data_IF_366332513404
#
_entry.id   IF_366332513404
#
_cell.length_a   1.000
_cell.length_b   1.000
_cell.length_c   1.000
_cell.angle_alpha   90.00
_cell.angle_beta   90.00
_cell.angle_gamma   90.00
#
_symmetry.space_group_name_H-M   'P 1'
#
loop_
_entity.id
_entity.type
_entity.pdbx_description
1 polymer ?
#
# COMPACT_ATOMS: atom_id res chain seq x y z
N UNK A 1 -26.16 -10.51 -9.69
CA UNK A 1 -24.27 -10.51 -9.37
C UNK A 1 -24.00 -9.07 -8.23
N UNK A 2 -23.46 -9.78 -7.47
CA UNK A 2 -22.74 -8.64 -6.35
C UNK A 2 -21.77 -7.83 -7.36
N UNK A 3 -21.94 -6.59 -6.71
CA UNK A 3 -20.71 -6.01 -7.33
C UNK A 3 -20.44 -4.94 -6.04
N UNK A 4 -18.58 -5.26 -6.09
CA UNK A 4 -17.51 -4.88 -5.21
C UNK A 4 -17.20 -3.98 -5.82
N UNK A 5 -16.98 -2.20 -5.00
CA UNK A 5 -16.21 -1.29 -4.79
C UNK A 5 -15.30 -1.50 -4.09
N UNK A 6 -13.77 -1.64 -4.85
CA UNK A 6 -12.67 -2.39 -3.95
C UNK A 6 -11.64 -0.87 -4.59
N UNK A 7 -10.99 -0.51 -3.69
CA UNK A 7 -9.85 0.09 -3.34
C UNK A 7 -8.42 -0.56 -3.37
N UNK A 8 -7.37 -0.93 -4.25
CA UNK A 8 -6.55 -1.29 -4.18
C UNK A 8 -5.12 -0.44 -4.31
N UNK A 9 -3.94 -0.83 -3.44
CA UNK A 9 -2.74 0.24 -3.49
C UNK A 9 -1.75 -0.42 -3.41
N UNK A 10 -0.96 -0.40 -3.75
CA UNK A 10 1.03 -0.61 -4.25
C UNK A 10 1.92 -0.02 -4.16
N UNK A 11 3.12 -0.28 -3.77
CA UNK A 11 4.51 0.10 -4.45
C UNK A 11 5.16 -0.62 -5.02
N UNK A 12 5.69 -0.88 -6.11
CA UNK A 12 6.85 -2.04 -6.67
C UNK A 12 8.16 -1.29 -6.24
N UNK A 13 9.17 -2.28 -6.59
CA UNK A 13 10.63 -2.00 -6.68
C UNK A 13 11.35 -1.02 -7.18
N UNK A 14 10.38 -0.38 -8.11
CA UNK A 14 10.72 1.13 -8.86
C UNK A 14 10.99 1.97 -7.95
N UNK A 15 10.25 2.16 -6.82
CA UNK A 15 10.52 3.00 -5.59
C UNK A 15 9.89 4.56 -6.11
N UNK A 16 8.72 4.51 -7.03
CA UNK A 16 9.04 5.99 -7.20
C UNK A 16 7.91 6.44 -6.64
N UNK A 17 7.33 5.65 -5.91
CA UNK A 17 5.71 5.69 -5.47
C UNK A 17 4.27 4.91 -5.33
N UNK A 18 3.23 4.97 -4.80
CA UNK A 18 2.19 4.66 -4.44
C UNK A 18 1.58 4.61 -5.70
N UNK A 19 0.92 3.43 -6.32
CA UNK A 19 -0.57 3.71 -6.95
C UNK A 19 -1.84 2.75 -6.57
N UNK A 20 -2.76 3.73 -6.80
CA UNK A 20 -4.07 3.34 -5.97
C UNK A 20 -5.13 3.19 -7.28
N UNK A 21 -5.76 2.53 -7.17
CA UNK A 21 -7.09 2.53 -8.13
C UNK A 21 -8.14 1.84 -7.44
N UNK A 22 -9.22 2.66 -8.05
CA UNK A 22 -10.74 2.10 -7.45
C UNK A 22 -11.10 1.30 -8.86
N UNK A 23 -11.56 0.19 -8.40
CA UNK A 23 -12.23 -0.87 -9.20
C UNK A 23 -14.07 -0.97 -8.90
N UNK A 24 -14.65 -1.28 -9.32
CA UNK A 24 -15.81 -2.05 -9.86
C UNK A 24 -15.68 -3.68 -10.17
N UNK A 25 -15.89 -4.61 -9.57
CA UNK A 25 -15.64 -5.90 -9.97
C UNK A 25 -16.88 -6.92 -9.07
N UNK A 26 -17.19 -7.76 -10.16
CA UNK A 26 -18.22 -8.88 -9.63
C UNK A 26 -17.52 -9.78 -8.87
N UNK A 27 -16.24 -9.89 -8.73
CA UNK A 27 -14.66 -10.63 -7.65
C UNK A 27 -14.94 -12.23 -8.89
N UNK A 28 -15.12 -11.84 -9.88
CA UNK A 28 -14.97 -13.39 -10.72
C UNK A 28 -14.45 -12.72 -12.09
N UNK A 29 -14.99 -12.28 -12.97
CA UNK A 29 -14.47 -12.09 -14.43
C UNK A 29 -14.77 -10.86 -14.66
N UNK A 30 -15.62 -9.94 -14.33
CA UNK A 30 -16.16 -8.26 -14.73
C UNK A 30 -15.63 -7.17 -13.79
N UNK A 31 -14.77 -6.63 -14.26
CA UNK A 31 -13.84 -5.44 -13.52
C UNK A 31 -13.37 -4.52 -14.58
N UNK A 32 -13.82 -3.33 -13.59
CA UNK A 32 -14.01 -2.21 -14.43
C UNK A 32 -13.09 -1.02 -13.57
N UNK A 33 -12.02 -0.04 -14.11
CA UNK A 33 -11.70 0.57 -13.42
C UNK A 33 -12.44 1.97 -13.35
N UNK A 34 -12.54 2.59 -11.93
CA UNK A 34 -13.67 3.92 -12.01
C UNK A 34 -12.59 4.85 -11.76
N UNK A 35 -11.42 5.12 -11.31
CA UNK A 35 -10.44 5.83 -10.95
C UNK A 35 -8.61 5.57 -10.33
N UNK A 36 -7.99 6.27 -10.85
CA UNK A 36 -6.47 6.03 -10.64
C UNK A 36 -5.76 7.46 -9.95
N UNK A 37 -4.56 7.12 -9.23
CA UNK A 37 -4.23 7.65 -8.32
C UNK A 37 -2.86 7.03 -8.13
N UNK A 38 -1.71 8.32 -8.14
CA UNK A 38 -0.34 8.11 -8.30
C UNK A 38 0.01 9.07 -7.06
N UNK A 39 0.76 8.22 -5.97
CA UNK A 39 1.42 9.59 -4.96
C UNK A 39 2.90 9.50 -4.82
N UNK A 40 3.58 10.38 -5.79
CA UNK A 40 5.02 9.78 -5.51
C UNK A 40 5.91 10.04 -4.59
N UNK A 41 7.12 9.07 -3.92
CA UNK A 41 7.75 9.06 -3.09
C UNK A 41 9.28 10.71 -2.88
N UNK A 42 8.76 11.21 -1.78
CA UNK A 42 9.91 11.96 -1.72
C UNK A 42 11.26 11.94 -1.95
N UNK A 43 12.46 12.65 -2.82
CA UNK A 43 13.89 11.87 -2.89
C UNK A 43 14.68 11.22 -1.55
N UNK A 44 14.08 11.80 -0.58
CA UNK A 44 15.17 11.53 0.34
C UNK A 44 14.52 9.35 0.90
N UNK A 45 13.04 9.63 0.89
CA UNK A 45 12.41 8.33 0.77
C UNK A 45 12.98 7.59 0.02
N UNK A 46 13.37 8.13 -1.36
CA UNK A 46 13.67 7.18 -2.16
C UNK A 46 14.74 6.50 -1.81
N UNK A 47 15.85 7.39 -1.46
CA UNK A 47 17.16 7.44 -1.05
C UNK A 47 17.19 6.20 0.16
N UNK A 48 16.21 6.41 0.99
CA UNK A 48 16.39 5.55 2.35
C UNK A 48 15.86 4.06 1.61
N UNK A 49 15.04 3.65 0.88
CA UNK A 49 14.88 2.26 0.06
C UNK A 49 15.49 1.98 -0.11
N UNK A 50 16.57 2.50 -1.34
CA UNK A 50 17.84 2.20 -2.20
C UNK A 50 18.86 1.75 -0.87
N UNK A 51 18.92 2.85 0.09
CA UNK A 51 19.98 1.72 0.77
C UNK A 51 19.41 0.41 1.77
N UNK A 52 18.33 0.49 2.48
CA UNK A 52 17.59 -0.53 3.00
C UNK A 52 18.29 -2.05 1.62
N UNK A 53 17.47 -1.60 0.44
CA UNK A 53 17.50 -2.55 -0.24
C UNK A 53 18.93 -3.10 -0.58
N UNK A 54 19.79 -2.43 -0.68
CA UNK A 54 21.81 -3.03 -0.50
C UNK A 54 21.78 -3.30 0.79
N UNK A 55 21.07 -3.41 1.41
CA UNK A 55 21.56 -4.31 2.69
C UNK A 55 21.25 -5.08 3.57
N UNK A 56 19.66 -5.54 3.04
CA UNK A 56 18.87 -6.79 2.76
C UNK A 56 18.95 -7.33 1.69
N UNK A 57 19.58 -8.25 1.64
CA UNK A 57 20.04 -9.29 0.59
C UNK A 57 19.13 -10.95 0.63
N UNK A 58 18.64 -11.12 1.66
CA UNK A 58 18.53 -12.37 1.94
C UNK A 58 18.02 -12.25 3.38
N UNK A 59 17.04 -13.52 3.59
CA UNK A 59 16.04 -13.94 4.67
C UNK A 59 16.55 -13.34 6.21
N UNK A 60 18.33 -13.60 6.22
CA UNK A 60 18.48 -13.47 7.65
C UNK A 60 18.87 -11.87 7.69
N UNK A 61 19.17 -11.00 6.87
CA UNK A 61 19.46 -9.60 7.34
C UNK A 61 18.63 -9.19 7.51
N UNK A 62 16.75 -9.61 7.24
CA UNK A 62 15.96 -8.88 7.72
C UNK A 62 15.71 -9.02 9.33
N UNK A 63 16.12 -10.34 9.98
CA UNK A 63 16.02 -10.26 11.54
C UNK A 63 17.07 -9.37 11.92
N UNK A 64 18.77 -9.24 11.68
CA UNK A 64 19.16 -8.23 12.23
C UNK A 64 19.10 -6.68 11.87
N UNK A 65 18.24 -6.17 10.82
CA UNK A 65 17.60 -5.09 11.01
C UNK A 65 16.84 -4.87 11.17
N UNK A 66 15.81 -5.70 12.29
CA UNK A 66 14.57 -5.66 12.60
C UNK A 66 13.75 -4.24 13.06
N UNK A 67 14.41 -3.64 13.58
CA UNK A 67 13.93 -2.33 14.14
C UNK A 67 14.26 -1.46 12.96
N UNK A 68 14.93 -1.12 12.01
CA UNK A 68 14.23 -0.38 10.99
C UNK A 68 13.92 -0.78 9.81
N UNK A 69 13.86 -2.28 9.79
CA UNK A 69 12.65 -2.67 8.74
C UNK A 69 10.91 -2.09 9.38
N UNK A 70 10.77 -2.30 10.46
CA UNK A 70 9.74 -2.16 11.76
C UNK A 70 8.99 -0.26 11.37
N UNK A 71 10.05 0.39 11.08
CA UNK A 71 10.40 1.92 11.18
C UNK A 71 9.76 2.04 9.60
N UNK A 72 10.68 1.66 8.34
CA UNK A 72 10.03 1.48 7.83
C UNK A 72 8.75 1.31 7.24
N UNK A 73 8.62 -0.17 7.50
CA UNK A 73 7.17 -0.67 7.57
C UNK A 73 5.96 0.33 7.95
N UNK A 74 5.98 1.09 9.52
CA UNK A 74 5.61 1.82 9.70
C UNK A 74 5.52 3.32 8.72
N UNK A 75 6.36 3.95 8.39
CA UNK A 75 6.74 5.02 7.35
C UNK A 75 5.70 4.72 5.87
N UNK A 76 5.96 3.56 5.43
CA UNK A 76 5.20 3.06 4.13
C UNK A 76 3.95 3.32 4.39
N UNK A 77 3.21 2.78 5.34
CA UNK A 77 1.80 2.45 6.12
C UNK A 77 1.31 4.07 5.78
N UNK A 78 2.29 4.45 6.94
CA UNK A 78 1.61 6.21 6.76
C UNK A 78 1.28 6.66 5.45
N UNK A 79 2.63 6.61 4.53
CA UNK A 79 2.44 7.38 3.39
C UNK A 79 1.59 6.61 2.32
N UNK A 80 0.94 5.76 2.37
CA UNK A 80 0.01 5.10 2.30
C UNK A 80 -1.25 5.29 2.71
N UNK A 81 -1.85 5.56 3.94
CA UNK A 81 -3.00 6.09 4.40
C UNK A 81 -3.40 7.49 3.97
N UNK A 82 -2.06 8.24 3.76
CA UNK A 82 -1.97 9.66 3.11
C UNK A 82 -2.71 9.96 1.68
N UNK A 83 -2.00 9.29 1.14
CA UNK A 83 -2.66 9.03 -0.39
C UNK A 83 -4.00 8.14 -0.73
N UNK A 84 -4.17 7.73 -0.04
CA UNK A 84 -5.78 6.94 0.40
C UNK A 84 -6.37 7.94 0.48
N UNK A 85 -6.15 8.59 2.02
CA UNK A 85 -7.19 9.95 2.26
C UNK A 85 -7.43 10.38 0.97
N UNK A 86 -6.55 11.40 -0.09
CA UNK A 86 -5.93 12.26 -0.69
C UNK A 86 -7.18 11.78 -1.49
N UNK A 87 -6.67 10.51 -2.15
CA UNK A 87 -7.33 9.54 -3.52
C UNK A 87 -9.30 9.66 -3.28
N UNK A 88 -9.29 9.42 -1.95
CA UNK A 88 -11.43 9.37 -1.18
C UNK A 88 -11.78 10.57 -1.04
N UNK A 89 -10.60 11.91 -1.11
CA UNK A 89 -10.99 13.02 -0.97
C UNK A 89 -11.41 13.47 -2.43
N UNK A 90 -10.72 13.14 -3.14
CA UNK A 90 -11.28 13.11 -4.41
C UNK A 90 -12.39 12.41 -5.14
N UNK A 91 -12.66 11.13 -4.40
CA UNK A 91 -13.99 10.72 -4.84
C UNK A 91 -14.49 10.16 -3.83
N UNK A 92 -15.52 11.42 -2.97
CA UNK A 92 -15.91 11.71 -1.57
C UNK A 92 -17.49 10.98 -1.38
N UNK A 93 -18.04 10.61 -2.63
CA UNK A 93 -19.48 9.89 -2.77
C UNK A 93 -19.25 8.30 -3.13
N UNK A 94 -18.19 7.55 -3.27
CA UNK A 94 -17.53 6.25 -3.36
C UNK A 94 -17.59 5.93 -2.00
N UNK A 95 -18.74 4.94 -1.71
CA UNK A 95 -18.73 3.97 -0.57
C UNK A 95 -17.53 3.04 -1.42
N UNK A 96 -16.63 2.31 -0.74
CA UNK A 96 -15.41 1.34 -0.58
C UNK A 96 -16.20 0.05 0.44
N UNK A 97 -16.38 -1.09 -0.08
CA UNK A 97 -16.28 -2.16 0.28
C UNK A 97 -15.15 -2.73 1.09
N UNK A 98 -14.16 -3.03 0.25
CA UNK A 98 -13.44 -3.32 0.58
C UNK A 98 -11.90 -2.64 -0.10
N UNK A 99 -10.64 -2.77 0.80
CA UNK A 99 -9.12 -2.33 0.67
C UNK A 99 -8.22 -3.70 0.09
N UNK A 100 -7.10 -3.27 -0.68
CA UNK A 100 -6.50 -4.59 -0.87
C UNK A 100 -4.99 -3.29 -0.38
N UNK A 101 -4.33 -4.02 0.47
CA UNK A 101 -3.16 -3.08 0.91
C UNK A 101 -1.93 -4.49 0.30
N UNK A 102 -1.29 -4.17 -0.70
CA UNK A 102 0.30 -4.57 -1.17
C UNK A 102 1.07 -4.46 -0.15
N UNK A 103 1.60 -2.73 0.20
CA UNK A 103 2.82 -2.66 0.62
C UNK A 103 3.76 -2.51 0.00
N UNK A 104 4.92 -2.27 -0.07
CA UNK A 104 5.95 -2.02 -0.93
C UNK A 104 6.61 -3.18 -1.53
N UNK A 105 6.87 -3.67 -1.92
CA UNK A 105 7.75 -4.53 -2.65
C UNK A 105 9.37 -4.38 -2.06
N UNK A 106 10.25 -4.42 -1.36
CA UNK A 106 11.70 -4.20 -1.05
C UNK A 106 13.01 -5.42 -1.60
N UNK A 107 12.49 -6.87 -1.38
CA UNK A 107 13.08 -8.12 -2.16
C UNK A 107 11.97 -8.45 -2.89
N UNK A 108 12.96 -9.30 -4.23
CA UNK A 108 11.75 -9.77 -5.25
C UNK A 108 12.68 -10.77 -6.10
N UNK A 109 12.55 -12.01 -5.34
CA UNK A 109 13.69 -13.34 -5.86
C UNK A 109 12.74 -14.39 -6.44
N UNK A 110 12.12 -14.29 -7.35
CA UNK A 110 11.18 -15.48 -7.60
C UNK A 110 12.38 -16.75 -7.94
N UNK A 111 13.11 -17.25 -8.23
CA UNK A 111 13.95 -17.78 -8.45
C UNK A 111 14.26 -18.56 -6.93
N UNK A 112 14.49 -18.23 -6.01
CA UNK A 112 14.27 -18.35 -4.40
C UNK A 112 13.30 -18.64 -4.15
N UNK A 113 12.35 -18.27 -4.72
CA UNK A 113 10.43 -18.67 -3.77
C UNK A 113 10.50 -17.66 -2.55
N UNK A 114 11.23 -16.23 -2.44
CA UNK A 114 11.26 -14.86 -1.61
C UNK A 114 10.65 -13.99 -1.81
N UNK A 115 9.89 -13.07 -1.56
CA UNK A 115 9.71 -11.66 -1.64
C UNK A 115 9.13 -11.34 -0.23
N UNK A 116 9.75 -10.69 -0.17
CA UNK A 116 9.35 -9.48 1.10
C UNK A 116 9.12 -7.55 0.82
N UNK A 117 7.94 -7.47 1.58
CA UNK A 117 7.27 -6.26 2.15
C UNK A 117 7.58 -5.28 2.93
N UNK A 118 7.44 -4.17 2.73
CA UNK A 118 7.33 -3.51 3.99
C UNK A 118 6.05 -3.06 3.88
N UNK A 119 5.08 -2.63 5.00
CA UNK A 119 3.84 -2.38 5.51
C UNK A 119 3.63 -2.81 6.86
N UNK A 120 2.53 -2.42 7.47
CA UNK A 120 1.99 -3.03 8.48
C UNK A 120 0.27 -2.85 8.56
N UNK A 121 -0.24 -4.26 7.95
CA UNK A 121 -1.36 -3.80 7.56
C UNK A 121 -2.25 -3.66 9.04
N UNK A 122 -2.17 -3.89 10.21
CA UNK A 122 -2.71 -3.79 11.32
C UNK A 122 -2.95 -2.13 11.59
N UNK A 123 -1.94 -1.68 11.62
CA UNK A 123 -1.88 0.30 11.10
C UNK A 123 -3.02 0.87 10.19
N UNK A 124 -2.33 0.07 9.25
CA UNK A 124 -3.42 0.55 7.63
C UNK A 124 -4.89 0.44 8.49
N UNK A 125 -4.79 -0.86 8.43
CA UNK A 125 -6.71 -1.06 9.34
C UNK A 125 -7.10 -0.40 10.51
N UNK A 126 -6.35 0.13 11.37
CA UNK A 126 -6.47 1.15 12.45
C UNK A 126 -6.85 2.46 12.10
N UNK A 127 -6.09 2.86 11.10
CA UNK A 127 -6.07 4.57 10.65
C UNK A 127 -7.36 4.64 9.58
N UNK A 128 -7.78 3.51 8.91
CA UNK A 128 -8.67 4.05 7.61
C UNK A 128 -9.99 3.31 8.38
N UNK A 129 -10.26 2.64 9.53
CA UNK A 129 -11.31 2.44 10.05
C UNK A 129 -11.85 3.80 10.80
N UNK A 130 -10.76 4.37 11.16
CA UNK A 130 -10.87 5.64 11.81
C UNK A 130 -11.68 6.54 11.14
N UNK A 131 -11.04 6.67 9.39
CA UNK A 131 -11.32 7.91 8.42
C UNK A 131 -12.80 7.12 8.05
N UNK A 132 -12.75 6.07 7.90
CA UNK A 132 -14.56 5.76 7.19
C UNK A 132 -14.93 5.81 7.89
N UNK A 133 -15.15 5.41 9.47
CA UNK A 133 -15.98 5.97 10.28
C UNK A 133 -16.82 7.44 10.45
N UNK A 134 -15.64 8.27 10.65
CA UNK A 134 -15.70 10.05 10.46
C UNK A 134 -16.69 10.03 9.01
N UNK A 135 -16.16 9.59 8.21
CA UNK A 135 -17.09 9.91 6.87
C UNK A 135 -18.83 9.26 6.74
N UNK A 136 -19.22 8.19 7.59
CA UNK A 136 -20.32 7.89 7.52
C UNK A 136 -21.22 8.53 8.48
N UNK A 137 -20.81 9.58 9.32
CA UNK A 137 -21.09 10.17 9.89
C UNK A 137 -21.54 12.19 9.55
N UNK A 138 -21.41 12.24 8.62
CA UNK A 138 -21.59 13.63 7.89
C UNK A 138 -22.22 12.98 6.67
#
# INVERSE_FOLDING_TARGET
MSKYISLGTMSGTSMDGIDLSIINSDGETNTSIIDNFFSEYSSDFKKELINIRKEVLQKDDLTSKKALINDLSRKITLLHVEAIQEFLKKNSTIKLDLIGYHGHTLIHKPEQGFTFQLGNPELMAQLLKNLLALRNEL
#
